data_IF_470196340410
#
_entry.id   IF_470196340410
#
_cell.length_a   1.000
_cell.length_b   1.000
_cell.length_c   1.000
_cell.angle_alpha   90.00
_cell.angle_beta   90.00
_cell.angle_gamma   90.00
#
_symmetry.space_group_name_H-M   'P 1'
#
loop_
_entity.id
_entity.type
_entity.pdbx_description
1 polymer ?
#
# COMPACT_ATOMS: atom_id res chain seq x y z
N UNK A 1 -7.06 1.95 -8.34
CA UNK A 1 -6.95 1.70 -9.93
C UNK A 1 -5.74 2.45 -10.30
N UNK A 2 -5.05 2.86 -11.10
CA UNK A 2 -3.86 3.81 -11.15
C UNK A 2 -3.82 3.81 -12.94
N UNK A 3 -3.44 5.01 -13.38
CA UNK A 3 -3.46 5.36 -14.78
C UNK A 3 -1.95 5.97 -15.45
N UNK A 4 -1.06 4.31 -15.48
CA UNK A 4 -0.07 4.72 -15.63
C UNK A 4 0.36 3.48 -17.14
N UNK A 5 1.57 3.73 -17.69
CA UNK A 5 1.58 2.76 -18.98
C UNK A 5 1.35 2.49 -20.11
N UNK A 6 1.24 2.09 -21.17
CA UNK A 6 1.06 2.87 -22.77
C UNK A 6 -0.44 2.69 -22.57
N UNK A 7 -0.74 3.52 -23.61
CA UNK A 7 -2.08 3.33 -24.28
C UNK A 7 -2.25 2.38 -25.28
N UNK A 8 -3.27 1.43 -25.06
CA UNK A 8 -4.03 0.47 -25.72
C UNK A 8 -4.84 1.40 -26.78
N UNK A 9 -4.80 1.36 -27.79
CA UNK A 9 -5.06 1.85 -28.88
C UNK A 9 -6.88 1.42 -29.32
N UNK A 10 -7.05 0.10 -29.49
CA UNK A 10 -8.58 -0.13 -29.30
C UNK A 10 -9.29 0.70 -28.28
N UNK A 11 -8.83 0.83 -26.99
CA UNK A 11 -9.65 0.95 -25.70
C UNK A 11 -9.44 2.42 -25.59
N UNK A 12 -8.28 3.19 -25.84
CA UNK A 12 -7.81 4.51 -25.62
C UNK A 12 -7.47 4.32 -23.76
N UNK A 13 -7.32 3.52 -23.35
CA UNK A 13 -6.76 3.23 -21.94
C UNK A 13 -5.41 3.02 -21.73
N UNK A 14 -5.09 3.18 -20.29
CA UNK A 14 -3.47 2.56 -20.22
C UNK A 14 -3.39 1.45 -19.82
N UNK A 15 -3.15 0.72 -20.45
CA UNK A 15 -2.51 -1.08 -20.01
C UNK A 15 -2.46 -1.02 -18.06
N UNK A 16 -1.91 -0.44 -17.56
CA UNK A 16 -2.04 -0.28 -16.43
C UNK A 16 -3.73 -0.47 -15.72
N UNK A 17 -4.69 0.18 -16.54
CA UNK A 17 -5.80 0.62 -15.66
C UNK A 17 -6.74 -0.56 -16.14
N UNK A 18 -6.37 -1.37 -17.98
CA UNK A 18 -6.50 -2.49 -17.98
C UNK A 18 -6.20 -3.66 -17.54
N UNK A 19 -5.31 -3.62 -16.45
CA UNK A 19 -5.10 -4.74 -15.87
C UNK A 19 -6.06 -4.56 -14.33
N UNK A 20 -6.01 -3.59 -14.02
CA UNK A 20 -6.84 -3.23 -12.37
C UNK A 20 -8.20 -3.75 -13.25
N UNK A 21 -9.07 -3.15 -13.87
CA UNK A 21 -10.50 -3.42 -14.67
C UNK A 21 -10.07 -5.13 -15.00
N UNK A 22 -9.24 -5.81 -15.73
CA UNK A 22 -9.71 -7.05 -16.17
C UNK A 22 -9.60 -8.19 -14.22
N UNK A 23 -8.49 -7.33 -13.15
CA UNK A 23 -9.03 -8.08 -12.08
C UNK A 23 -10.06 -8.03 -11.50
N UNK A 24 -10.44 -6.56 -11.54
CA UNK A 24 -11.98 -6.55 -10.72
C UNK A 24 -12.72 -7.18 -11.06
N UNK A 25 -13.12 -7.02 -12.67
CA UNK A 25 -14.13 -7.65 -13.35
C UNK A 25 -14.27 -9.22 -13.42
N UNK A 26 -12.83 -10.04 -13.25
CA UNK A 26 -12.98 -11.11 -12.95
C UNK A 26 -13.51 -11.88 -11.44
N UNK A 27 -13.46 -10.51 -10.50
CA UNK A 27 -14.34 -10.77 -9.25
C UNK A 27 -15.89 -10.27 -9.25
N UNK A 28 -16.36 -9.79 -10.15
CA UNK A 28 -17.55 -9.51 -10.28
C UNK A 28 -18.16 -10.54 -11.13
N UNK A 29 -17.27 -11.19 -12.08
CA UNK A 29 -17.80 -12.53 -13.20
C UNK A 29 -17.70 -13.74 -12.21
N UNK A 30 -17.00 -13.76 -11.24
CA UNK A 30 -17.12 -14.75 -9.90
C UNK A 30 -18.07 -14.68 -9.38
N UNK A 31 -18.31 -13.37 -8.95
CA UNK A 31 -19.76 -13.04 -7.95
C UNK A 31 -21.00 -13.06 -8.13
N UNK A 32 -21.24 -13.10 -9.90
CA UNK A 32 -22.33 -12.87 -10.62
C UNK A 32 -22.73 -14.74 -10.93
N UNK A 33 -21.57 -15.90 -10.95
CA UNK A 33 -21.68 -16.50 -11.25
C UNK A 33 -21.67 -17.66 -10.12
N UNK A 34 -21.59 -17.58 -8.78
CA UNK A 34 -21.78 -18.03 -7.68
C UNK A 34 -22.37 -18.10 -6.75
N UNK A 35 -23.86 -16.80 -7.03
CA UNK A 35 -24.36 -16.75 -5.91
C UNK A 35 -24.20 -16.33 -4.98
N UNK A 36 -23.40 -15.45 -4.98
CA UNK A 36 -22.83 -13.98 -4.10
C UNK A 36 -24.32 -13.15 -3.86
N UNK A 37 -24.54 -13.07 -2.77
CA UNK A 37 -26.05 -12.48 -1.70
C UNK A 37 -24.96 -10.81 -1.18
N UNK A 38 -24.23 -9.76 -1.66
CA UNK A 38 -23.47 -9.37 -0.93
C UNK A 38 -22.31 -9.12 -1.71
N UNK A 39 -21.82 -7.88 -2.17
CA UNK A 39 -20.66 -7.50 -2.38
C UNK A 39 -20.34 -6.56 -1.26
N UNK A 40 -18.96 -6.18 -0.82
CA UNK A 40 -18.11 -5.65 0.19
C UNK A 40 -17.17 -4.87 -0.53
N UNK A 41 -16.55 -3.62 -0.33
CA UNK A 41 -15.84 -2.69 -0.92
C UNK A 41 -15.09 -2.24 -0.17
N UNK A 42 -13.84 -2.54 0.65
CA UNK A 42 -13.28 -2.01 1.94
C UNK A 42 -12.59 -1.03 1.94
N UNK A 43 -12.99 0.25 1.05
CA UNK A 43 -12.39 0.99 0.77
C UNK A 43 -10.68 0.89 -0.31
N UNK A 44 -10.27 2.44 -0.68
CA UNK A 44 -9.14 2.72 -1.39
C UNK A 44 -9.66 2.23 -2.81
N UNK A 45 -10.87 2.59 -3.20
CA UNK A 45 -11.15 2.43 -4.45
C UNK A 45 -10.53 2.84 -5.71
N UNK A 46 -9.42 3.82 -5.53
CA UNK A 46 -8.96 5.03 -6.53
C UNK A 46 -7.31 5.05 -5.65
N UNK A 47 -6.49 5.12 -6.54
CA UNK A 47 -4.93 5.43 -5.94
C UNK A 47 -4.94 6.70 -5.17
N UNK A 48 -5.61 7.49 -6.31
CA UNK A 48 -5.81 9.02 -5.56
C UNK A 48 -7.08 9.41 -5.18
N UNK A 49 -7.02 10.59 -4.25
CA UNK A 49 -8.21 11.69 -3.78
C UNK A 49 -9.38 12.24 -5.08
N UNK A 50 -8.46 12.60 -6.56
CA UNK A 50 -9.02 12.98 -7.39
C UNK A 50 -8.72 12.11 -8.93
N UNK A 51 -9.27 11.14 -8.95
CA UNK A 51 -9.44 9.95 -9.69
C UNK A 51 -10.12 10.77 -11.01
N UNK A 52 -9.37 10.41 -12.35
CA UNK A 52 -9.89 10.92 -13.43
C UNK A 52 -11.39 10.67 -13.95
N UNK A 53 -11.80 11.22 -14.92
CA UNK A 53 -12.78 10.55 -15.45
C UNK A 53 -13.21 9.29 -16.04
N UNK A 54 -11.97 9.58 -16.77
CA UNK A 54 -11.94 8.19 -17.44
C UNK A 54 -11.87 7.16 -16.21
N UNK A 55 -11.08 6.88 -15.24
CA UNK A 55 -10.68 5.81 -14.13
C UNK A 55 -12.05 5.97 -13.62
N UNK A 56 -13.07 6.80 -13.25
CA UNK A 56 -14.36 7.16 -12.18
C UNK A 56 -15.40 6.03 -13.87
N UNK A 57 -15.34 6.74 -14.91
CA UNK A 57 -16.21 6.13 -15.84
C UNK A 57 -16.14 4.69 -15.76
N UNK A 58 -14.69 3.48 -15.92
CA UNK A 58 -14.72 2.70 -16.02
C UNK A 58 -14.94 1.72 -14.92
N UNK A 59 -14.48 2.22 -13.50
CA UNK A 59 -15.49 2.45 -12.21
C UNK A 59 -16.54 1.98 -12.04
N UNK A 60 -17.14 2.90 -12.54
CA UNK A 60 -18.86 2.95 -12.46
C UNK A 60 -19.69 1.97 -13.58
N UNK A 61 -18.98 1.42 -14.55
CA UNK A 61 -19.31 0.39 -15.59
C UNK A 61 -19.37 -0.97 -14.94
N UNK A 62 -18.39 -1.04 -13.75
CA UNK A 62 -18.24 -1.93 -13.05
C UNK A 62 -19.19 -2.10 -12.23
N UNK A 63 -19.67 -1.17 -10.96
CA UNK A 63 -20.78 -1.32 -10.20
C UNK A 63 -22.28 -1.12 -11.00
N UNK A 64 -21.87 -0.69 -12.23
CA UNK A 64 -23.30 -0.54 -12.93
C UNK A 64 -23.96 -2.41 -13.33
N UNK A 65 -22.44 -3.15 -13.33
CA UNK A 65 -22.63 -4.57 -13.88
C UNK A 65 -23.09 -5.09 -12.47
N UNK A 66 -22.72 -5.07 -11.29
CA UNK A 66 -23.47 -5.28 -10.07
C UNK A 66 -24.67 -5.14 -9.71
N UNK A 67 -24.60 -3.79 -10.03
CA UNK A 67 -26.68 -3.53 -9.92
C UNK A 67 -27.54 -3.64 -10.84
N UNK A 68 -26.80 -4.16 -11.78
CA UNK A 68 -27.87 -4.39 -13.06
C UNK A 68 -28.31 -5.72 -12.54
N UNK A 69 -27.36 -6.41 -12.05
CA UNK A 69 -27.29 -7.85 -11.74
C UNK A 69 -28.43 -7.89 -10.98
N UNK A 70 -29.14 -6.92 -9.71
CA UNK A 70 -29.65 -6.81 -8.25
C UNK A 70 -28.40 -7.35 -7.56
N UNK A 71 -27.70 -7.35 -7.51
CA UNK A 71 -26.78 -7.73 -6.62
C UNK A 71 -25.83 -6.84 -5.54
N UNK A 72 -26.50 -6.50 -4.27
CA UNK A 72 -26.35 -5.43 -3.17
C UNK A 72 -24.67 -5.30 -3.08
N UNK A 73 -24.20 -4.31 -3.35
CA UNK A 73 -22.68 -3.69 -3.28
C UNK A 73 -22.66 -2.84 -2.19
N UNK A 74 -21.89 -3.21 -0.91
CA UNK A 74 -21.49 -2.58 0.32
C UNK A 74 -20.17 -1.37 -0.06
N UNK A 75 -20.18 -0.22 -0.16
CA UNK A 75 -18.66 0.33 -0.05
C UNK A 75 -18.50 1.32 1.08
N UNK A 76 -17.26 0.89 1.58
CA UNK A 76 -16.79 1.78 2.90
C UNK A 76 -15.38 2.90 1.98
N UNK A 77 -15.25 4.43 2.51
CA UNK A 77 -14.16 5.24 2.25
C UNK A 77 -12.92 4.75 3.04
N UNK A 78 -11.92 4.64 2.00
CA UNK A 78 -10.22 4.19 2.32
C UNK A 78 -9.48 5.57 2.60
N UNK A 79 -8.69 5.32 2.77
CA UNK A 79 -7.66 7.18 2.88
C UNK A 79 -7.08 7.33 2.01
N UNK A 80 -7.50 6.92 0.35
CA UNK A 80 -6.88 7.06 -0.76
C UNK A 80 -8.04 7.90 -1.24
N UNK A 81 -9.02 7.30 -0.76
CA UNK A 81 -10.63 8.20 -1.17
C UNK A 81 -10.96 9.48 -0.60
N UNK A 82 -10.76 9.55 0.39
CA UNK A 82 -11.10 10.59 1.36
C UNK A 82 -9.92 12.06 0.69
N UNK A 83 -10.90 13.34 0.60
CA UNK A 83 -10.10 14.46 0.03
C UNK A 83 -9.56 15.06 1.21
N UNK A 84 -8.80 16.36 0.92
CA UNK A 84 -7.83 16.48 2.30
C UNK A 84 -8.74 17.52 3.07
N UNK A 85 -9.85 18.04 3.02
CA UNK A 85 -11.19 18.65 3.57
C UNK A 85 -12.22 17.62 3.78
N UNK A 86 -12.81 17.35 5.25
CA UNK A 86 -13.35 16.59 5.60
C UNK A 86 -14.98 16.45 4.97
N UNK A 87 -15.19 17.85 4.92
CA UNK A 87 -16.85 18.11 4.48
C UNK A 87 -16.61 18.13 2.62
N UNK A 88 -15.59 18.12 1.92
CA UNK A 88 -15.52 17.66 0.56
C UNK A 88 -16.01 16.61 0.18
N UNK A 89 -16.71 16.25 -0.87
CA UNK A 89 -17.60 15.44 -1.65
C UNK A 89 -16.12 14.36 -2.10
N UNK A 90 -16.13 12.65 -1.64
CA UNK A 90 -15.39 12.17 -2.34
C UNK A 90 -15.82 11.43 -4.02
N UNK A 91 -15.07 10.83 -4.40
CA UNK A 91 -15.57 10.54 -6.03
C UNK A 91 -16.77 9.56 -5.92
N UNK A 92 -16.82 8.38 -4.25
CA UNK A 92 -17.73 7.25 -4.30
C UNK A 92 -18.83 7.99 -4.17
N UNK A 93 -18.95 9.38 -3.78
CA UNK A 93 -20.40 9.85 -3.15
C UNK A 93 -21.45 9.89 -4.26
N UNK A 94 -20.89 10.37 -5.46
CA UNK A 94 -21.56 10.33 -6.62
C UNK A 94 -22.72 8.94 -6.93
N UNK A 95 -22.48 7.61 -6.49
CA UNK A 95 -23.54 6.82 -6.41
C UNK A 95 -24.37 6.74 -5.93
N UNK A 96 -24.50 7.38 -4.42
CA UNK A 96 -25.45 7.66 -3.15
C UNK A 96 -25.98 8.90 -4.17
N UNK A 97 -25.45 9.23 -4.61
CA UNK A 97 -26.65 11.38 -5.06
C UNK A 97 -27.17 10.55 -6.46
N UNK A 98 -26.74 10.21 -6.97
CA UNK A 98 -27.60 9.29 -7.88
C UNK A 98 -28.37 8.60 -7.65
N UNK A 99 -28.78 7.59 -6.26
CA UNK A 99 -29.40 6.82 -5.54
C UNK A 99 -29.47 5.47 -6.69
N UNK A 100 -28.16 5.09 -6.69
CA UNK A 100 -27.96 3.59 -7.81
C UNK A 100 -28.72 2.50 -7.19
N UNK A 101 -29.58 1.87 -7.64
CA UNK A 101 -29.69 0.37 -6.90
C UNK A 101 -29.50 -0.53 -6.44
N UNK A 102 -29.16 -0.74 -5.24
CA UNK A 102 -28.51 -1.59 -4.18
C UNK A 102 -27.08 -1.33 -3.87
N UNK A 103 -26.35 -0.03 -4.08
CA UNK A 103 -25.31 0.74 -4.10
C UNK A 103 -25.64 1.63 -2.93
N UNK A 104 -24.78 1.04 -1.58
CA UNK A 104 -24.64 1.68 -0.53
C UNK A 104 -23.02 2.28 -0.21
N UNK A 105 -22.79 3.53 -0.06
CA UNK A 105 -21.84 4.03 0.73
C UNK A 105 -21.50 4.71 2.05
N UNK A 106 -20.37 4.06 2.90
CA UNK A 106 -20.87 4.67 3.89
C UNK A 106 -19.47 5.57 4.34
N UNK A 107 -19.35 6.84 4.18
CA UNK A 107 -18.65 7.66 4.29
C UNK A 107 -18.24 7.59 5.77
N UNK A 108 -18.57 7.86 6.78
CA UNK A 108 -18.86 7.85 8.18
C UNK A 108 -18.71 6.44 8.81
N UNK A 109 -18.44 6.12 9.99
CA UNK A 109 -19.06 5.18 11.13
C UNK A 109 -20.28 5.70 10.99
N UNK A 110 -20.83 3.73 11.01
CA UNK A 110 -22.16 3.58 10.97
C UNK A 110 -22.72 2.49 11.52
N UNK A 111 -23.58 2.84 11.63
CA UNK A 111 -24.86 0.86 11.32
C UNK A 111 -25.49 0.71 10.21
N UNK A 112 -25.60 -0.43 9.54
CA UNK A 112 -26.31 -0.85 8.67
C UNK A 112 -26.90 -1.87 8.47
N UNK A 113 -28.28 -1.77 7.59
CA UNK A 113 -28.91 -3.03 7.80
C UNK A 113 -29.49 -3.04 5.74
N UNK A 114 -28.81 -3.93 5.41
CA UNK A 114 -28.57 -4.03 3.80
C UNK A 114 -29.70 -5.60 3.27
N UNK A 115 -30.65 -5.34 2.74
CA UNK A 115 -31.12 -6.42 2.11
C UNK A 115 -30.75 -6.81 0.92
N UNK A 116 -30.92 -8.43 1.29
CA UNK A 116 -29.50 -9.10 0.18
C UNK A 116 -31.47 -10.35 0.08
N UNK A 117 -30.93 -11.16 -1.17
CA UNK A 117 -31.70 -12.31 -1.49
C UNK A 117 -31.56 -13.41 -0.18
N UNK A 118 -29.94 -13.33 0.45
CA UNK A 118 -31.12 -14.56 1.32
C UNK A 118 -31.38 -14.44 2.40
N UNK A 119 -31.81 -12.58 2.63
CA UNK A 119 -32.12 -11.88 3.96
C UNK A 119 -31.51 -10.74 4.43
N UNK A 120 -31.71 -10.42 5.68
CA UNK A 120 -31.36 -8.81 5.82
C UNK A 120 -29.76 -9.42 6.30
N UNK A 121 -28.58 -8.56 6.20
CA UNK A 121 -27.52 -8.22 7.13
C UNK A 121 -26.67 -7.35 7.62
N UNK A 122 -26.65 -7.10 9.07
CA UNK A 122 -26.28 -6.21 9.66
C UNK A 122 -24.58 -5.70 9.49
N UNK A 123 -24.58 -4.67 8.93
CA UNK A 123 -23.03 -3.98 8.64
C UNK A 123 -23.02 -3.10 9.73
N UNK A 124 -21.59 -3.10 10.38
CA UNK A 124 -21.10 -2.20 11.07
C UNK A 124 -20.09 -2.00 10.22
N UNK A 125 -20.17 -0.44 9.63
CA UNK A 125 -18.88 0.23 8.88
C UNK A 125 -17.83 1.54 9.67
N UNK A 126 -16.88 0.93 9.36
CA UNK A 126 -15.75 1.80 10.38
C UNK A 126 -14.46 1.93 8.82
N UNK A 127 -15.31 3.14 8.09
CA UNK A 127 -14.50 3.60 7.27
C UNK A 127 -13.28 4.40 7.67
N UNK A 128 -12.24 4.61 6.74
CA UNK A 128 -11.02 5.71 7.27
C UNK A 128 -11.25 6.70 8.48
N UNK A 129 -11.02 6.61 9.44
CA UNK A 129 -10.80 7.68 10.50
C UNK A 129 -9.60 8.95 9.56
N UNK A 130 -10.11 9.70 9.03
CA UNK A 130 -8.52 11.23 8.85
C UNK A 130 -8.69 11.85 9.44
N UNK A 131 -7.33 12.13 9.74
CA UNK A 131 -7.52 13.41 10.56
C UNK A 131 -7.93 14.80 10.94
N UNK A 132 -8.56 15.12 9.99
CA UNK A 132 -9.38 16.12 10.04
C UNK A 132 -10.57 15.81 10.28
N UNK A 133 -10.78 14.23 10.35
CA UNK A 133 -12.68 13.93 10.97
C UNK A 133 -12.25 13.86 12.37
N UNK A 134 -11.40 13.28 12.87
CA UNK A 134 -10.85 13.43 14.24
C UNK A 134 -10.69 14.49 14.75
N UNK A 135 -9.80 15.66 14.66
CA UNK A 135 -9.78 17.00 14.84
C UNK A 135 -11.00 17.85 14.45
N UNK A 136 -12.05 17.49 14.24
CA UNK A 136 -13.75 18.31 14.03
C UNK A 136 -14.27 18.67 15.16
N UNK A 137 -14.07 17.39 15.71
CA UNK A 137 -14.35 17.31 17.70
C UNK A 137 -13.57 18.45 18.34
N UNK A 138 -13.97 19.16 19.01
CA UNK A 138 -12.89 20.51 19.57
C UNK A 138 -12.53 20.31 20.52
N UNK A 139 -12.92 19.46 21.25
CA UNK A 139 -11.72 18.34 22.59
C UNK A 139 -10.33 17.84 22.27
N UNK A 140 -10.70 17.67 20.62
CA UNK A 140 -9.11 17.38 20.14
C UNK A 140 -8.45 18.13 19.63
N UNK A 141 -8.62 19.01 18.88
CA UNK A 141 -7.64 20.62 18.37
C UNK A 141 -6.26 20.57 18.69
N UNK A 142 -6.23 20.62 20.35
CA UNK A 142 -5.19 20.93 21.25
C UNK A 142 -3.92 19.86 21.22
N UNK A 143 -4.50 18.02 20.91
CA UNK A 143 -3.87 17.21 21.50
C UNK A 143 -2.16 17.03 20.90
N UNK A 144 -1.23 16.92 21.30
CA UNK A 144 -0.73 16.60 20.48
C UNK A 144 -0.52 14.96 19.86
N UNK A 145 0.51 14.64 18.69
CA UNK A 145 0.16 13.63 18.10
C UNK A 145 -0.13 12.17 18.53
N UNK A 146 0.69 11.98 19.84
CA UNK A 146 0.69 10.54 20.35
C UNK A 146 -0.56 10.30 21.30
N UNK A 147 -0.84 11.83 21.75
CA UNK A 147 -2.48 11.66 22.57
C UNK A 147 -3.04 11.62 21.70
N UNK A 148 -3.63 12.27 20.33
CA UNK A 148 -4.42 11.77 19.47
C UNK A 148 -4.62 10.67 18.61
N UNK A 149 -3.42 10.10 18.61
CA UNK A 149 -3.75 8.47 18.34
C UNK A 149 -4.31 7.92 19.41
N UNK A 150 -3.79 8.50 20.60
CA UNK A 150 -4.54 6.94 21.68
C UNK A 150 -6.29 7.70 21.74
N UNK A 151 -6.65 8.85 21.83
CA UNK A 151 -8.28 9.21 21.66
C UNK A 151 -8.70 8.67 20.50
N UNK A 152 -8.12 8.42 19.16
CA UNK A 152 -8.40 8.03 17.71
C UNK A 152 -8.68 6.36 17.97
N UNK A 153 -8.12 5.86 19.08
CA UNK A 153 -7.84 4.64 19.15
C UNK A 153 -9.42 4.49 20.22
N UNK A 154 -9.36 4.99 20.95
CA UNK A 154 -10.80 5.26 22.47
C UNK A 154 -12.17 5.29 21.70
N UNK A 155 -11.77 6.30 20.60
CA UNK A 155 -13.04 6.82 19.61
C UNK A 155 -13.93 5.41 18.75
N UNK A 156 -12.54 4.58 18.44
CA UNK A 156 -13.16 3.68 17.45
C UNK A 156 -13.90 2.33 18.66
N UNK A 157 -13.28 2.47 19.70
CA UNK A 157 -13.47 1.09 20.55
C UNK A 157 -15.06 1.56 21.00
N UNK A 158 -14.89 2.78 21.64
CA UNK A 158 -16.05 2.78 22.23
C UNK A 158 -17.24 2.99 20.77
N UNK A 159 -17.24 3.47 19.57
CA UNK A 159 -17.56 3.10 18.56
C UNK A 159 -18.40 1.65 18.36
N UNK A 160 -17.12 0.57 18.37
CA UNK A 160 -17.57 -0.63 17.77
C UNK A 160 -18.39 -0.99 19.08
N UNK A 161 -17.93 -1.25 20.13
CA UNK A 161 -18.78 -1.43 21.35
C UNK A 161 -20.28 -1.13 21.65
N UNK A 162 -20.52 0.12 20.91
CA UNK A 162 -21.54 0.62 21.11
C UNK A 162 -22.52 0.33 19.81
N UNK A 163 -21.62 0.24 19.17
CA UNK A 163 -22.56 -0.74 17.60
C UNK A 163 -22.96 -1.85 17.74
N UNK A 164 -22.04 -2.55 18.24
CA UNK A 164 -22.08 -4.38 18.75
C UNK A 164 -23.22 -4.54 20.07
N UNK A 165 -23.59 -3.57 20.81
CA UNK A 165 -24.86 -3.41 21.42
C UNK A 165 -26.31 -3.54 20.68
N UNK A 166 -26.23 -3.31 19.56
CA UNK A 166 -27.27 -3.18 18.69
C UNK A 166 -27.34 -4.48 17.83
N UNK A 167 -26.11 -4.76 17.53
CA UNK A 167 -26.55 -6.17 16.65
C UNK A 167 -27.61 -6.95 17.03
N UNK A 168 -28.37 -7.34 16.03
CA UNK A 168 -29.54 -8.60 16.68
C UNK A 168 -28.85 -9.55 16.32
N UNK A 169 -28.88 -11.16 17.34
CA UNK A 169 -28.04 -12.09 17.06
C UNK A 169 -29.01 -13.05 16.27
N UNK A 170 -30.06 -12.68 15.54
CA UNK A 170 -31.04 -13.36 14.39
C UNK A 170 -30.55 -12.96 13.51
N UNK A 171 -29.96 -12.23 13.39
CA UNK A 171 -29.76 -11.83 11.58
C UNK A 171 -27.70 -11.61 11.62
N UNK A 172 -27.55 -11.76 10.65
CA UNK A 172 -25.47 -12.21 10.29
C UNK A 172 -25.50 -10.64 10.74
N UNK A 173 -24.11 -10.59 11.46
CA UNK A 173 -23.50 -9.14 11.77
C UNK A 173 -21.80 -9.52 10.87
N UNK A 174 -21.50 -8.13 10.15
CA UNK A 174 -19.85 -7.82 9.53
C UNK A 174 -19.70 -6.95 9.85
N UNK A 175 -18.39 -6.63 10.58
CA UNK A 175 -17.77 -5.28 10.67
C UNK A 175 -16.96 -5.00 9.23
N UNK A 176 -17.20 -4.14 8.70
CA UNK A 176 -16.70 -3.57 7.71
C UNK A 176 -15.54 -2.44 7.76
N UNK A 177 -14.16 -2.46 8.05
CA UNK A 177 -13.14 -1.41 8.41
C UNK A 177 -11.86 -1.51 7.78
N UNK A 178 -11.72 0.02 7.27
CA UNK A 178 -10.68 0.35 6.99
C UNK A 178 -8.74 1.03 7.64
N UNK A 179 -8.64 0.47 7.87
CA UNK A 179 -7.54 0.74 8.93
C UNK A 179 -6.13 -0.52 8.82
N UNK A 180 -5.75 -0.18 9.88
CA UNK A 180 -4.70 -0.92 10.67
C UNK A 180 -4.92 -1.56 11.52
N UNK A 181 -4.29 -3.03 12.15
CA UNK A 181 -4.72 -3.24 12.84
C UNK A 181 -3.32 -4.49 13.42
N UNK A 182 -2.77 -4.05 15.06
CA UNK A 182 -1.83 -4.72 15.35
C UNK A 182 -1.71 -6.12 15.00
N UNK A 183 -0.76 -6.05 14.68
CA UNK A 183 0.06 -7.90 14.06
C UNK A 183 0.04 -7.91 12.54
N UNK A 184 -0.52 -6.79 11.82
CA UNK A 184 -0.82 -7.25 10.26
C UNK A 184 0.68 -6.98 9.86
N UNK A 185 0.64 -7.29 8.60
CA UNK A 185 2.17 -7.14 7.98
C UNK A 185 1.88 -6.52 6.46
N UNK A 186 2.21 -5.72 6.48
CA UNK A 186 2.32 -4.57 5.69
C UNK A 186 3.60 -5.22 4.30
N UNK A 187 2.76 -4.56 3.06
CA UNK A 187 4.23 -5.03 2.07
C UNK A 187 4.80 -4.00 1.73
N UNK A 188 4.58 -3.22 0.62
CA UNK A 188 5.16 -1.81 0.11
C UNK A 188 4.56 -0.46 1.03
N UNK A 189 3.52 -0.48 1.51
CA UNK A 189 3.11 0.55 2.50
C UNK A 189 3.46 0.87 3.39
N UNK A 190 4.46 0.15 3.89
CA UNK A 190 4.94 0.37 5.07
C UNK A 190 5.66 2.10 5.12
N UNK A 191 6.09 1.81 3.91
CA UNK A 191 7.66 3.14 4.12
C UNK A 191 7.25 4.48 4.26
N UNK A 192 5.17 4.36 3.61
CA UNK A 192 4.50 5.71 3.05
C UNK A 192 3.78 5.78 4.66
N UNK A 193 3.55 5.07 5.35
CA UNK A 193 3.16 5.16 6.50
C UNK A 193 3.54 5.72 7.67
N UNK A 194 4.84 5.55 8.00
CA UNK A 194 5.50 5.43 9.14
C UNK A 194 5.47 6.88 9.93
N UNK A 195 4.81 7.09 10.88
CA UNK A 195 4.27 8.03 12.05
C UNK A 195 3.07 8.37 11.32
N UNK A 196 2.28 8.29 10.49
CA UNK A 196 0.99 9.30 10.40
C UNK A 196 -0.16 8.42 10.40
N UNK A 197 0.08 6.85 10.63
CA UNK A 197 -1.15 5.95 10.63
C UNK A 197 -1.44 5.08 12.15
N UNK A 198 -2.55 5.70 12.58
CA UNK A 198 -3.51 4.79 13.99
C UNK A 198 -3.55 3.35 13.79
N UNK A 199 -2.89 2.43 14.54
CA UNK A 199 -2.46 1.31 14.81
C UNK A 199 -3.53 0.65 15.56
N UNK A 200 -4.76 -0.07 15.43
CA UNK A 200 -6.01 -0.45 16.00
C UNK A 200 -5.20 -1.88 16.99
N UNK A 201 -5.81 -1.85 18.14
CA UNK A 201 -5.27 -3.43 18.77
C UNK A 201 -6.33 -4.33 18.19
N UNK A 202 -5.89 -5.28 18.20
CA UNK A 202 -6.84 -6.48 17.03
C UNK A 202 -7.61 -6.90 18.05
N UNK A 203 -8.27 -6.76 19.56
CA UNK A 203 -8.94 -6.51 20.39
C UNK A 203 -10.25 -5.74 20.52
N UNK A 204 -10.12 -4.35 19.91
CA UNK A 204 -11.24 -3.79 19.66
C UNK A 204 -12.23 -4.11 18.75
N UNK A 205 -11.73 -4.57 17.51
CA UNK A 205 -12.46 -5.00 16.44
C UNK A 205 -12.92 -6.70 16.09
N UNK A 206 -12.07 -7.26 17.56
CA UNK A 206 -12.87 -9.07 17.93
C UNK A 206 -13.49 -9.06 18.18
N UNK A 207 -15.20 -7.78 18.31
CA UNK A 207 -16.12 -8.50 19.10
C UNK A 207 -16.73 -9.04 18.86
N UNK A 208 -17.51 -10.58 19.78
CA UNK A 208 -18.05 -11.72 19.94
C UNK A 208 -19.51 -11.08 19.36
N UNK A 209 -20.06 -10.25 19.14
CA UNK A 209 -21.59 -9.71 18.32
C UNK A 209 -21.28 -9.61 16.46
N UNK A 210 -19.81 -9.51 16.13
CA UNK A 210 -19.40 -9.71 14.94
C UNK A 210 -19.62 -11.30 13.99
N UNK A 211 -20.11 -11.84 12.96
CA UNK A 211 -19.78 -13.04 12.63
C UNK A 211 -18.21 -13.02 11.51
N UNK A 212 -17.87 -11.58 11.33
CA UNK A 212 -16.83 -11.84 10.34
C UNK A 212 -16.22 -10.25 10.51
N UNK A 213 -15.42 -10.08 10.53
CA UNK A 213 -14.38 -8.72 10.17
C UNK A 213 -13.95 -8.84 8.55
N UNK A 214 -14.57 -8.05 8.22
CA UNK A 214 -14.18 -7.57 6.41
C UNK A 214 -12.79 -6.42 6.71
N UNK A 215 -11.69 -6.20 6.56
CA UNK A 215 -10.58 -5.72 6.31
C UNK A 215 -10.16 -4.96 5.01
N UNK A 216 -10.15 -3.44 4.94
CA UNK A 216 -9.48 -3.21 3.83
C UNK A 216 -7.86 -2.22 4.37
N UNK A 217 -7.11 -1.94 3.47
CA UNK A 217 -6.33 -0.77 3.69
C UNK A 217 -4.93 -1.77 3.39
N UNK A 218 -4.60 -2.98 4.11
CA UNK A 218 -3.49 -3.60 3.77
C UNK A 218 -3.37 -4.53 2.16
N UNK A 219 -2.15 -4.35 1.62
CA UNK A 219 -2.48 -5.00 0.48
C UNK A 219 -2.09 -6.90 -0.01
N UNK A 220 -2.00 -7.00 1.16
CA UNK A 220 -1.21 -8.34 1.69
C UNK A 220 -2.28 -8.91 2.16
N UNK A 221 -3.02 -10.13 1.28
CA UNK A 221 -3.57 -11.35 1.84
C UNK A 221 -3.07 -11.51 3.08
N UNK A 222 -3.89 -11.43 4.39
CA UNK A 222 -3.57 -12.51 5.67
C UNK A 222 -4.94 -12.59 6.46
N UNK A 223 -4.71 -13.25 7.36
CA UNK A 223 -5.54 -13.74 8.59
C UNK A 223 -5.44 -13.04 9.69
N UNK A 224 -6.18 -12.42 10.30
CA UNK A 224 -5.40 -11.88 11.60
C UNK A 224 -5.80 -12.73 12.95
N UNK A 225 -7.12 -13.26 12.70
CA UNK A 225 -7.64 -14.39 13.30
C UNK A 225 -8.48 -15.37 12.48
N UNK A 226 -8.45 -16.78 13.17
CA UNK A 226 -9.45 -17.25 12.62
C UNK A 226 -10.04 -18.15 13.67
N UNK A 227 -10.41 -17.13 14.84
CA UNK A 227 -11.23 -17.30 15.47
C UNK A 227 -12.58 -16.51 15.68
N UNK A 228 -13.66 -16.89 15.95
CA UNK A 228 -14.80 -15.74 16.26
C UNK A 228 -14.55 -14.81 16.61
N UNK A 229 -14.86 -13.57 15.83
CA UNK A 229 -15.02 -13.29 14.20
C UNK A 229 -13.70 -13.74 13.77
N UNK A 230 -13.92 -14.18 12.28
CA UNK A 230 -12.14 -14.40 11.66
C UNK A 230 -12.11 -12.62 10.96
N UNK A 231 -10.81 -12.30 11.28
CA UNK A 231 -10.48 -10.74 11.00
C UNK A 231 -9.58 -11.45 9.50
N UNK A 232 -10.05 -10.78 8.23
CA UNK A 232 -9.48 -10.90 7.21
C UNK A 232 -8.68 -9.50 6.39
N UNK A 233 -7.76 -9.38 5.39
CA UNK A 233 -7.60 -8.76 5.14
C UNK A 233 -7.44 -9.46 3.29
N UNK A 234 -8.01 -9.07 2.20
CA UNK A 234 -8.06 -9.63 0.97
C UNK A 234 -7.19 -9.39 0.58
N UNK A 235 -6.55 -8.57 0.91
CA UNK A 235 -4.96 -7.79 0.28
C UNK A 235 -5.88 -6.66 -0.81
N UNK A 236 -4.65 -6.07 -1.92
CA UNK A 236 -5.33 -5.36 -2.70
C UNK A 236 -5.15 -6.36 -4.28
N UNK A 237 -6.49 -6.18 -5.12
CA UNK A 237 -6.63 -6.73 -6.42
C UNK A 237 -5.68 -7.24 -7.54
N UNK A 238 -4.60 -6.51 -7.69
CA UNK A 238 -3.45 -6.03 -8.05
C UNK A 238 -2.43 -5.91 -7.59
N UNK A 239 -1.20 -5.49 -7.76
CA UNK A 239 -0.14 -5.74 -7.70
C UNK A 239 0.24 -3.45 -7.84
N UNK A 240 0.21 -2.93 -6.37
CA UNK A 240 0.79 -1.36 -6.99
C UNK A 240 2.14 -1.54 -7.10
N UNK A 241 3.10 -2.02 -6.78
CA UNK A 241 4.54 -2.01 -6.80
C UNK A 241 5.31 -3.15 -6.82
N UNK A 242 6.90 -2.84 -6.72
CA UNK A 242 7.59 -4.61 -6.54
C UNK A 242 8.14 -4.35 -5.75
N UNK A 243 7.29 -3.75 -4.49
CA UNK A 243 7.36 -4.73 -3.01
C UNK A 243 6.39 -5.91 -2.86
N UNK A 244 5.68 -5.76 -3.52
CA UNK A 244 4.34 -6.82 -3.80
C UNK A 244 4.47 -7.89 -4.96
N UNK A 245 5.93 -8.19 -5.24
CA UNK A 245 6.04 -8.69 -6.64
C UNK A 245 5.82 -10.14 -6.45
N UNK A 246 5.78 -10.35 -5.05
CA UNK A 246 5.70 -12.19 -4.22
C UNK A 246 4.14 -11.79 -3.23
N UNK A 247 3.61 -11.02 -3.62
CA UNK A 247 2.15 -11.09 -2.57
C UNK A 247 1.00 -11.84 -3.91
N UNK A 248 0.44 -13.02 -3.62
CA UNK A 248 -0.82 -13.27 -3.95
C UNK A 248 -1.92 -12.01 -4.29
N UNK A 249 -2.75 -12.07 -5.28
CA UNK A 249 -3.51 -10.74 -5.49
C UNK A 249 -5.14 -11.70 -5.94
N UNK A 250 -5.99 -11.02 -4.93
CA UNK A 250 -7.22 -11.27 -5.22
C UNK A 250 -8.03 -11.36 -4.41
N UNK A 251 -8.91 -11.31 -4.21
CA UNK A 251 -10.42 -11.38 -3.24
C UNK A 251 -10.91 -13.01 -2.34
N UNK A 252 -11.78 -12.39 -1.40
CA UNK A 252 -12.39 -13.39 -0.27
C UNK A 252 -13.58 -13.48 -0.22
N UNK A 253 -13.93 -14.89 -0.47
CA UNK A 253 -15.48 -15.07 -0.65
C UNK A 253 -15.85 -15.83 1.12
N UNK A 254 -16.81 -15.30 1.56
CA UNK A 254 -17.35 -15.62 3.14
C UNK A 254 -18.57 -16.34 2.79
N UNK A 255 -18.61 -17.51 3.42
CA UNK A 255 -20.23 -17.94 3.58
C UNK A 255 -20.41 -17.63 5.37
N UNK A 256 -21.74 -17.03 5.51
CA UNK A 256 -22.12 -17.53 7.11
C UNK A 256 -23.64 -18.55 7.00
N UNK A 257 -23.43 -19.40 7.26
CA UNK A 257 -23.94 -20.38 7.80
C UNK A 257 -24.84 -20.63 8.97
N UNK A 258 -25.97 -20.95 9.10
CA UNK A 258 -26.73 -21.83 10.35
C UNK A 258 -26.26 -23.12 10.75
N UNK A 259 -25.56 -23.56 11.35
CA UNK A 259 -25.77 -24.57 12.27
C UNK A 259 -27.22 -25.60 12.67
N UNK A 260 -27.26 -26.32 13.03
CA UNK A 260 -28.13 -27.34 13.01
C UNK A 260 -28.70 -26.63 14.79
N UNK A 261 -27.17 -26.19 15.59
CA UNK A 261 -27.77 -26.41 16.28
C UNK A 261 -28.23 -24.44 16.68
N UNK A 262 -28.47 -23.73 15.29
CA UNK A 262 -28.67 -22.50 15.49
C UNK A 262 -27.38 -21.45 15.68
N UNK A 263 -26.67 -22.01 15.64
CA UNK A 263 -25.33 -20.50 15.19
C UNK A 263 -24.74 -20.49 14.09
N UNK A 264 -24.23 -19.86 13.74
CA UNK A 264 -23.62 -19.34 13.04
C UNK A 264 -22.25 -19.70 12.89
N UNK A 265 -22.06 -20.43 11.64
CA UNK A 265 -20.41 -20.77 11.29
C UNK A 265 -20.01 -19.92 9.83
N UNK A 266 -18.73 -19.68 10.00
CA UNK A 266 -18.17 -18.92 9.13
C UNK A 266 -17.31 -19.86 8.11
N UNK A 267 -17.25 -19.57 7.01
CA UNK A 267 -16.14 -19.87 6.38
C UNK A 267 -15.53 -19.13 5.18
N UNK A 268 -14.51 -18.97 5.02
CA UNK A 268 -13.69 -17.80 4.26
C UNK A 268 -12.62 -18.87 3.48
N UNK A 269 -13.05 -18.49 1.76
CA UNK A 269 -12.23 -18.72 1.07
C UNK A 269 -11.15 -17.67 0.07
N UNK A 270 -9.65 -17.66 0.00
CA UNK A 270 -8.98 -16.72 -1.30
C UNK A 270 -9.40 -17.12 -2.61
N UNK A 271 -9.47 -16.29 -3.15
CA UNK A 271 -9.56 -16.66 -4.52
C UNK A 271 -8.40 -16.10 -5.25
N UNK A 272 -7.54 -16.48 -5.79
CA UNK A 272 -6.01 -16.22 -6.16
C UNK A 272 -6.84 -15.50 -7.95
N UNK A 273 -6.20 -14.18 -8.06
CA UNK A 273 -6.44 -13.72 -9.63
C UNK A 273 -5.14 -13.25 -10.69
N UNK A 274 -5.90 -13.74 -11.51
CA UNK A 274 -4.57 -13.97 -12.74
C UNK A 274 -4.12 -12.27 -12.53
N UNK A 275 -2.81 -11.80 -11.99
CA UNK A 275 -2.20 -10.72 -12.07
C UNK A 275 -1.19 -10.36 -12.73
N UNK A 276 -0.92 -9.04 -13.56
CA UNK A 276 0.37 -8.71 -13.99
C UNK A 276 1.42 -9.27 -12.88
N UNK A 277 2.12 -10.00 -13.77
CA UNK A 277 3.60 -10.28 -13.06
C UNK A 277 4.48 -8.95 -13.21
N UNK A 278 5.09 -8.60 -11.71
CA UNK A 278 6.13 -8.21 -11.24
C UNK A 278 7.06 -8.81 -11.54
N UNK A 279 8.60 -8.49 -12.10
CA UNK A 279 9.84 -8.42 -12.10
C UNK A 279 11.24 -8.15 -12.07
N UNK A 280 11.41 -8.28 -10.83
CA UNK A 280 13.24 -7.56 -10.23
C UNK A 280 14.29 -8.38 -10.98
N UNK A 281 14.81 -8.06 -12.25
CA UNK A 281 16.51 -8.83 -12.54
C UNK A 281 17.45 -7.68 -11.46
N UNK A 282 18.15 -8.36 -10.78
CA UNK A 282 19.51 -7.74 -10.62
C UNK A 282 20.20 -8.33 -10.89
N UNK A 283 21.42 -7.66 -11.61
CA UNK A 283 22.70 -7.93 -12.30
C UNK A 283 23.75 -7.19 -10.72
N UNK A 284 24.57 -8.09 -10.82
CA UNK A 284 26.03 -7.48 -10.38
C UNK A 284 27.03 -7.60 -11.07
N UNK A 285 27.63 -6.60 -12.29
CA UNK A 285 27.97 -6.02 -13.35
C UNK A 285 29.61 -5.36 -12.69
N UNK A 286 30.03 -5.90 -11.49
CA UNK A 286 31.24 -5.30 -11.01
C UNK A 286 32.30 -6.23 -11.55
N UNK A 287 32.45 -6.39 -12.84
CA UNK A 287 33.27 -7.31 -13.69
C UNK A 287 33.72 -6.53 -14.90
N UNK A 288 35.29 -7.48 -15.55
CA UNK A 288 35.57 -7.27 -16.96
C UNK A 288 34.69 -6.98 -18.06
N UNK A 289 33.48 -7.53 -17.83
CA UNK A 289 32.74 -7.40 -19.20
C UNK A 289 31.04 -7.05 -18.35
N UNK A 290 30.66 -5.84 -17.97
CA UNK A 290 29.48 -5.35 -17.28
C UNK A 290 28.59 -6.02 -18.07
N UNK A 291 28.44 -5.71 -19.54
CA UNK A 291 26.88 -5.37 -20.52
C UNK A 291 26.77 -7.11 -20.43
N UNK A 292 27.87 -7.88 -21.01
CA UNK A 292 27.30 -9.38 -20.82
C UNK A 292 26.49 -9.86 -19.47
N UNK A 293 27.22 -9.54 -18.76
CA UNK A 293 27.16 -10.00 -17.63
C UNK A 293 25.26 -9.70 -17.08
N UNK A 294 25.14 -8.64 -17.65
CA UNK A 294 23.61 -7.55 -17.25
C UNK A 294 22.49 -8.95 -18.53
N UNK A 295 23.24 -8.77 -19.63
CA UNK A 295 22.74 -9.39 -20.98
C UNK A 295 22.25 -11.01 -20.50
N UNK A 296 23.06 -11.92 -19.53
CA UNK A 296 23.28 -12.97 -19.47
C UNK A 296 21.81 -13.19 -18.03
N UNK A 297 21.93 -12.48 -17.49
CA UNK A 297 20.93 -11.95 -16.21
C UNK A 297 19.54 -12.01 -17.40
N UNK A 298 19.41 -10.95 -17.76
CA UNK A 298 17.91 -11.06 -18.90
C UNK A 298 17.57 -13.04 -19.43
N UNK A 299 18.86 -12.43 -19.77
CA UNK A 299 18.49 -14.18 -21.20
C UNK A 299 18.20 -15.09 -19.57
N UNK A 300 18.63 -15.34 -18.33
CA UNK A 300 18.17 -16.44 -17.69
C UNK A 300 16.52 -16.00 -17.11
N UNK A 301 16.24 -15.15 -17.38
CA UNK A 301 15.05 -14.65 -17.07
C UNK A 301 13.63 -14.42 -18.23
N UNK A 302 14.23 -14.43 -19.80
CA UNK A 302 13.64 -14.28 -20.67
C UNK A 302 12.01 -14.83 -20.71
N UNK A 303 11.84 -15.92 -20.18
CA UNK A 303 10.74 -17.19 -20.19
C UNK A 303 9.78 -15.94 -19.06
N UNK A 304 10.28 -15.54 -17.94
CA UNK A 304 9.29 -14.45 -16.97
C UNK A 304 9.36 -13.17 -17.52
N UNK A 305 9.86 -12.44 -18.83
CA UNK A 305 10.07 -11.08 -18.68
C UNK A 305 8.22 -10.49 -19.63
N UNK A 306 8.22 -11.30 -20.74
CA UNK A 306 6.91 -11.18 -21.78
C UNK A 306 5.88 -10.81 -20.61
N UNK A 307 5.39 -9.93 -21.16
CA UNK A 307 4.01 -9.28 -20.56
C UNK A 307 3.99 -8.92 -19.30
N UNK A 308 5.20 -9.12 -18.68
CA UNK A 308 5.88 -8.42 -17.05
C UNK A 308 6.33 -7.19 -17.14
N UNK A 309 5.82 -6.63 -15.99
CA UNK A 309 6.35 -5.30 -15.40
C UNK A 309 7.94 -5.42 -14.74
N UNK A 310 9.19 -5.19 -15.60
CA UNK A 310 10.55 -5.16 -15.02
C UNK A 310 11.03 -4.56 -14.62
N UNK A 311 11.57 -4.69 -13.65
CA UNK A 311 12.70 -3.94 -13.03
C UNK A 311 14.27 -4.45 -12.87
N UNK A 312 15.28 -3.77 -13.52
CA UNK A 312 16.53 -4.31 -14.24
C UNK A 312 17.09 -3.19 -13.32
N UNK A 313 17.67 -3.86 -12.04
CA UNK A 313 18.59 -3.35 -11.39
C UNK A 313 20.12 -3.96 -11.49
N UNK A 314 20.84 -2.74 -11.93
CA UNK A 314 22.62 -3.10 -11.93
C UNK A 314 23.39 -2.53 -11.12
N UNK A 315 23.89 -3.21 -10.05
CA UNK A 315 24.87 -2.85 -9.61
C UNK A 315 26.85 -2.86 -10.17
N UNK A 316 26.89 -1.83 -9.99
CA UNK A 316 28.53 -1.53 -10.60
C UNK A 316 29.69 -0.60 -10.06
N UNK A 317 30.30 -0.57 -9.87
CA UNK A 317 31.60 0.17 -9.63
C UNK A 317 31.82 1.34 -10.03
N UNK A 318 32.19 2.07 -9.64
CA UNK A 318 32.80 3.48 -10.92
C UNK A 318 33.63 3.48 -11.64
N UNK A 319 34.32 2.26 -11.95
CA UNK A 319 35.32 1.94 -12.74
C UNK A 319 34.99 1.08 -13.79
N UNK A 320 34.04 0.32 -13.91
CA UNK A 320 33.05 -0.47 -14.80
C UNK A 320 32.16 0.04 -15.70
N UNK A 321 31.70 1.22 -14.74
CA UNK A 321 30.78 2.24 -15.41
C UNK A 321 30.60 2.62 -16.66
N UNK A 322 31.19 2.73 -17.19
CA UNK A 322 31.93 3.03 -18.84
C UNK A 322 31.59 2.25 -19.61
N UNK A 323 31.62 1.61 -19.33
CA UNK A 323 31.52 -0.07 -20.19
C UNK A 323 30.25 -0.86 -20.39
N UNK A 324 29.46 -0.25 -19.62
CA UNK A 324 28.14 -0.20 -19.86
C UNK A 324 27.54 -0.03 -20.92
N UNK A 325 27.09 -0.62 -21.93
CA UNK A 325 26.06 -0.26 -23.04
C UNK A 325 25.04 -0.18 -22.93
N UNK A 326 24.54 0.75 -22.37
CA UNK A 326 22.76 0.87 -22.17
C UNK A 326 21.85 0.89 -23.26
N UNK A 327 21.90 0.87 -24.29
CA UNK A 327 21.26 1.11 -25.47
C UNK A 327 21.50 -0.55 -25.68
N UNK A 328 22.16 -1.34 -26.14
CA UNK A 328 21.84 -2.55 -26.19
C UNK A 328 21.53 -3.55 -25.06
N UNK A 329 21.55 -3.12 -23.67
CA UNK A 329 20.56 -3.78 -22.53
C UNK A 329 19.18 -3.41 -22.82
N UNK A 330 18.89 -1.79 -23.04
CA UNK A 330 17.56 -1.76 -23.45
C UNK A 330 17.14 -2.21 -25.11
N UNK A 331 17.52 -2.82 -25.93
CA UNK A 331 17.22 -3.57 -27.20
C UNK A 331 16.82 -4.80 -26.75
N UNK A 332 17.84 -5.58 -25.79
CA UNK A 332 17.68 -6.69 -24.83
C UNK A 332 15.95 -7.24 -24.45
N UNK A 333 16.20 -5.90 -23.11
CA UNK A 333 14.69 -5.76 -22.65
C UNK A 333 13.90 -5.93 -23.83
N UNK A 334 13.53 -4.40 -24.71
CA UNK A 334 12.50 -4.50 -25.49
C UNK A 334 12.50 -5.24 -26.34
N UNK A 335 12.80 -6.16 -26.45
CA UNK A 335 12.82 -7.57 -27.74
C UNK A 335 12.24 -8.79 -26.99
N UNK A 336 12.47 -8.34 -25.45
CA UNK A 336 11.82 -9.63 -24.81
C UNK A 336 10.02 -9.39 -24.31
N UNK A 337 9.94 -8.04 -25.04
CA UNK A 337 8.41 -7.62 -25.41
C UNK A 337 7.59 -7.53 -23.60
N UNK A 338 8.58 -6.95 -22.77
CA UNK A 338 7.78 -6.37 -20.93
C UNK A 338 6.56 -5.55 -21.90
N UNK A 339 5.66 -5.77 -20.39
CA UNK A 339 4.29 -4.79 -20.62
C UNK A 339 4.89 -3.44 -20.26
N UNK A 340 6.04 -3.19 -19.14
CA UNK A 340 6.87 -1.69 -19.26
C UNK A 340 7.90 -2.33 -18.42
N UNK A 341 9.25 -1.30 -18.92
CA UNK A 341 10.55 -1.57 -17.88
C UNK A 341 11.03 -0.64 -17.58
N UNK A 342 11.84 -0.36 -16.53
CA UNK A 342 12.64 0.34 -16.06
C UNK A 342 13.94 -0.05 -15.79
N UNK A 343 14.99 0.81 -15.58
CA UNK A 343 16.50 0.27 -15.35
C UNK A 343 16.99 1.12 -14.54
N UNK A 344 17.59 0.26 -13.30
CA UNK A 344 18.06 1.44 -12.47
C UNK A 344 19.96 1.02 -12.88
N UNK A 345 21.12 1.80 -12.44
CA UNK A 345 22.23 1.71 -12.19
C UNK A 345 22.72 2.18 -10.96
N UNK A 346 22.89 1.09 -10.18
CA UNK A 346 23.19 1.89 -8.47
C UNK A 346 24.79 1.45 -8.76
N UNK A 347 25.91 2.69 -8.53
CA UNK A 347 27.18 2.95 -8.76
C UNK A 347 27.73 2.81 -7.35
N UNK A 348 28.28 1.85 -7.42
CA UNK A 348 28.65 1.74 -5.70
C UNK A 348 29.62 3.03 -5.50
N UNK A 349 29.50 4.16 -4.42
CA UNK A 349 30.10 4.95 -4.34
C UNK A 349 31.09 4.41 -3.07
N UNK A 350 32.64 4.15 -4.12
CA UNK A 350 33.69 4.13 -3.11
C UNK A 350 33.46 4.11 -2.28
N UNK A 351 33.93 3.39 -1.01
CA UNK A 351 33.53 3.57 0.49
C UNK A 351 34.13 5.19 0.83
N UNK A 352 33.44 6.27 1.00
CA UNK A 352 33.37 7.59 2.13
C UNK A 352 33.47 6.48 3.10
N UNK A 353 34.69 6.46 3.53
CA UNK A 353 35.05 5.95 4.59
C UNK A 353 33.87 6.41 5.90
N UNK A 354 32.77 6.06 6.12
CA UNK A 354 31.71 6.08 6.90
C UNK A 354 32.40 6.23 8.40
N UNK A 355 32.85 7.37 9.20
CA UNK A 355 33.39 7.57 10.15
C UNK A 355 32.78 6.51 11.32
N UNK A 356 33.37 5.25 11.14
CA UNK A 356 32.84 4.46 12.28
C UNK A 356 31.96 5.05 13.65
N UNK A 357 30.80 4.41 13.40
CA UNK A 357 29.92 4.57 14.52
C UNK A 357 29.99 4.76 16.01
N UNK A 358 31.51 4.09 16.13
CA UNK A 358 32.24 4.54 17.32
C UNK A 358 33.16 5.42 17.51
N UNK A 359 33.50 6.53 16.93
CA UNK A 359 34.96 7.66 16.61
C UNK A 359 34.33 8.61 16.69
N UNK A 360 32.71 9.27 16.28
CA UNK A 360 32.72 9.98 16.15
C UNK A 360 32.41 11.58 17.08
N UNK A 361 32.07 10.38 18.61
CA UNK A 361 31.44 11.07 19.39
C UNK A 361 33.10 12.12 20.15
N UNK A 362 33.79 11.44 20.27
CA UNK A 362 34.99 11.68 20.79
C UNK A 362 36.19 12.22 20.36
N UNK A 363 36.01 12.58 18.97
CA UNK A 363 36.73 13.43 17.78
C UNK A 363 36.58 15.00 18.02
N UNK A 364 37.81 15.40 18.31
CA UNK A 364 38.09 16.75 18.37
C UNK A 364 37.69 17.53 16.95
N UNK A 365 36.93 18.40 16.27
CA UNK A 365 36.89 18.78 14.81
C UNK A 365 37.79 19.44 14.34
N UNK A 366 39.18 19.02 14.63
CA UNK A 366 40.86 19.49 13.86
C UNK A 366 40.99 18.27 13.55
N UNK A 367 40.66 17.09 14.15
CA UNK A 367 40.88 15.35 13.92
C UNK A 367 39.69 14.96 13.28
N UNK A 368 38.67 15.30 13.30
CA UNK A 368 37.72 15.26 11.46
C UNK A 368 38.01 15.79 10.61
N UNK A 369 38.30 17.41 10.60
CA UNK A 369 38.83 17.37 9.35
C UNK A 369 40.18 16.97 8.75
N UNK A 370 41.16 16.58 9.33
CA UNK A 370 42.54 15.93 9.13
C UNK A 370 41.74 14.61 8.48
N UNK A 371 41.19 14.14 9.08
CA UNK A 371 40.49 13.03 9.01
C UNK A 371 39.75 12.81 7.20
N UNK A 372 39.29 14.55 6.91
CA UNK A 372 38.56 14.13 5.43
C UNK A 372 39.40 14.78 4.56
N UNK A 373 40.30 15.39 4.84
CA UNK A 373 41.41 15.80 3.98
C UNK A 373 41.92 14.63 3.97
N UNK A 374 42.54 13.92 4.49
CA UNK A 374 43.31 12.56 4.52
C UNK A 374 42.24 11.85 3.42
N UNK A 375 40.90 11.71 3.66
CA UNK A 375 39.83 10.47 2.83
C UNK A 375 39.78 11.39 1.01
N UNK A 376 40.24 12.61 1.19
CA UNK A 376 40.24 13.13 0.76
C UNK A 376 41.41 13.35 -0.83
N UNK A 377 42.10 12.18 -0.55
CA UNK A 377 43.62 12.21 -0.57
C UNK A 377 44.29 13.75 -1.11
N UNK A 378 44.04 14.64 -0.08
CA UNK A 378 44.55 15.81 -0.07
C UNK A 378 46.22 15.89 0.30
N UNK A 379 47.20 16.49 -0.68
CA UNK A 379 48.44 16.86 -0.03
C UNK A 379 48.34 17.14 1.34
N UNK A 380 49.98 16.23 1.83
CA UNK A 380 50.21 16.62 3.37
C UNK A 380 50.32 18.60 3.35
N UNK A 381 50.78 18.93 2.87
CA UNK A 381 51.24 20.47 2.95
C UNK A 381 50.31 21.49 2.81
N UNK A 382 49.15 21.13 2.24
CA UNK A 382 47.77 21.40 2.31
C UNK A 382 47.11 21.48 3.34
N UNK A 383 46.90 20.33 3.64
CA UNK A 383 46.50 19.68 4.79
C UNK A 383 46.63 20.19 6.30
N UNK A 384 47.81 20.80 6.26
CA UNK A 384 48.79 21.96 7.71
C UNK A 384 47.98 22.60 7.44
N UNK A 385 47.95 23.49 5.78
CA UNK A 385 47.85 24.88 5.57
C UNK A 385 46.36 25.05 6.02
N UNK A 386 45.56 23.84 5.22
CA UNK A 386 43.73 24.07 5.97
C UNK A 386 43.53 24.05 7.25
N UNK A 387 44.57 23.10 7.88
CA UNK A 387 44.05 23.15 9.71
C UNK A 387 44.79 24.39 10.43
N UNK A 388 45.78 24.61 9.95
CA UNK A 388 46.08 26.16 10.44
C UNK A 388 45.14 26.92 10.02
N UNK A 389 44.57 27.29 9.15
CA UNK A 389 43.37 28.08 9.04
C UNK A 389 42.05 28.03 9.58
N UNK A 390 41.63 26.76 9.87
CA UNK A 390 40.99 26.21 10.87
C UNK A 390 41.12 26.61 12.33
N UNK A 391 42.22 26.25 12.32
CA UNK A 391 42.51 27.02 13.71
C UNK A 391 42.63 28.69 14.05
N UNK A 392 42.75 29.22 13.69
CA UNK A 392 42.81 30.67 13.20
C UNK A 392 41.39 31.02 13.33
N UNK A 393 40.35 30.66 12.64
CA UNK A 393 39.18 30.11 12.22
C UNK A 393 38.30 30.71 13.39
N UNK A 394 38.59 29.81 14.25
CA UNK A 394 38.16 28.83 15.28
C UNK A 394 38.93 29.60 16.60
N UNK A 395 39.96 30.62 16.67
CA UNK A 395 40.47 31.06 17.93
C UNK A 395 41.09 29.56 18.68
N UNK A 396 41.02 28.44 17.99
CA UNK A 396 41.49 27.26 19.27
C UNK A 396 43.18 27.10 19.22
N UNK A 397 44.03 28.05 18.84
CA UNK A 397 45.38 28.04 19.50
C UNK A 397 45.62 28.98 20.40
N UNK A 398 44.92 29.81 21.09
CA UNK A 398 45.24 30.85 22.01
C UNK A 398 44.44 30.33 23.46
N UNK A 399 44.53 29.11 24.00
CA UNK A 399 43.70 28.46 25.42
C UNK A 399 44.63 27.46 25.70
N UNK A 400 45.90 27.64 25.97
CA UNK A 400 47.07 26.61 26.21
C UNK A 400 47.51 27.54 27.11
N UNK A 401 47.51 28.57 28.06
CA UNK A 401 48.46 29.19 29.58
C UNK A 401 47.26 29.14 29.90
N UNK A 402 46.39 28.82 31.16
CA UNK A 402 45.78 29.42 32.59
C UNK A 402 45.82 27.84 33.25
#
# INVERSE_FOLDING_TARGET
MENYGRIDQATGLSTRLGDFLKSLNQAIDWALENDVHLVLIAGDIFKNRDPTPTIQREFAKCIHRLSAAGLPTFMIVGNHDIPNAWQRANSIEIYSALAVPGVTIAKTPGFHVVDTPAGKVQIVALPWLSRSYVLSNSEFRNLDPEALNRETVTLIENFVDEQATKVDPAMPAILVAHASVQGAVFSSERDIMLGTDVVIPKTVIANQAFDYVAMGHIHKYQVLSHNKPPIVYPGSMERIDFGEERDKKGFVSVEISKSDDGAREVTHTFHELDVRRFLTIRANADCENPTDEVLRRIEERAGEIADAIVRLIIEITPEHVRDLRHDEIRRTLAAARPSFWAVSTNVARGDRARLGDQGIAQMTPEQALRLYLQNKNTNPDRTELLVSYYKQLTGAGENSEL
#
